data_IF_653171425656
#
_entry.id   IF_653171425656
#
_cell.length_a   1.000
_cell.length_b   1.000
_cell.length_c   1.000
_cell.angle_alpha   90.00
_cell.angle_beta   90.00
_cell.angle_gamma   90.00
#
_symmetry.space_group_name_H-M   'P 1'
#
loop_
_entity.id
_entity.type
_entity.pdbx_description
1 polymer ?
#
# COMPACT_ATOMS: atom_id res chain seq x y z
N UNK A 1 14.20 1.49 0.74
CA UNK A 1 15.45 2.48 0.54
C UNK A 1 16.95 2.36 1.15
N UNK A 2 16.77 1.33 2.34
CA UNK A 2 18.52 1.56 3.01
C UNK A 2 18.98 0.29 2.89
N UNK A 3 18.70 -0.68 1.82
CA UNK A 3 19.14 -2.19 1.58
C UNK A 3 19.85 -1.63 0.17
N UNK A 4 19.32 -0.88 -0.76
CA UNK A 4 19.77 -0.27 -2.61
C UNK A 4 20.79 0.18 -2.62
N UNK A 5 21.72 0.77 -1.23
CA UNK A 5 22.36 1.39 -1.40
C UNK A 5 23.82 1.22 -1.00
N UNK A 6 23.31 0.43 0.16
CA UNK A 6 24.80 0.01 1.14
C UNK A 6 24.98 -1.53 0.48
N UNK A 7 26.02 -1.51 0.19
CA UNK A 7 26.60 -3.23 0.05
C UNK A 7 26.98 -3.84 1.22
N UNK A 8 25.97 -3.83 2.52
CA UNK A 8 26.28 -5.00 2.85
C UNK A 8 26.87 -6.33 2.77
N UNK A 9 27.76 -6.85 3.10
CA UNK A 9 28.02 -8.12 3.32
C UNK A 9 26.82 -9.31 4.52
N UNK A 10 26.26 -10.30 3.40
CA UNK A 10 25.63 -10.73 3.97
C UNK A 10 26.07 -12.33 4.03
N UNK A 11 27.68 -11.72 4.73
CA UNK A 11 28.24 -13.27 4.83
C UNK A 11 27.81 -13.59 6.12
N UNK A 12 27.87 -12.57 7.50
CA UNK A 12 27.82 -12.83 8.73
C UNK A 12 26.04 -13.91 9.04
N UNK A 13 25.16 -13.97 7.96
CA UNK A 13 23.63 -14.41 8.05
C UNK A 13 24.03 -16.36 7.68
N UNK A 14 25.33 -16.18 7.37
CA UNK A 14 25.49 -17.77 6.77
C UNK A 14 24.42 -18.30 6.62
N UNK A 15 24.04 -19.66 6.69
CA UNK A 15 23.08 -20.58 6.26
C UNK A 15 22.03 -20.72 7.09
N UNK A 16 21.92 -19.35 7.66
CA UNK A 16 20.29 -19.19 8.51
C UNK A 16 18.57 -19.38 7.58
N UNK A 17 17.95 -19.89 8.76
CA UNK A 17 16.49 -20.26 7.96
C UNK A 17 15.67 -19.79 8.97
N UNK A 18 14.92 -18.62 8.56
CA UNK A 18 14.12 -18.02 9.72
C UNK A 18 12.86 -18.58 9.88
N UNK A 19 12.22 -19.26 10.68
CA UNK A 19 10.30 -19.41 10.47
C UNK A 19 9.33 -18.41 10.49
N UNK A 20 8.71 -18.26 9.55
CA UNK A 20 8.19 -17.00 9.51
C UNK A 20 6.55 -17.19 9.71
N UNK A 21 6.29 -16.62 11.62
CA UNK A 21 4.62 -17.12 11.90
C UNK A 21 4.27 -16.49 11.57
N UNK A 22 4.41 -14.74 10.79
CA UNK A 22 3.12 -14.15 9.73
C UNK A 22 2.77 -14.65 8.66
N UNK A 23 3.28 -15.95 8.42
CA UNK A 23 2.49 -16.68 7.47
C UNK A 23 1.31 -17.36 8.32
N UNK A 24 1.28 -18.18 9.09
CA UNK A 24 0.58 -19.08 9.84
C UNK A 24 -0.47 -18.16 10.71
N UNK A 25 0.00 -16.88 11.36
CA UNK A 25 -0.97 -16.18 11.91
C UNK A 25 -0.48 -14.51 11.57
N UNK A 26 -1.05 -14.10 10.84
CA UNK A 26 -0.90 -12.29 10.57
C UNK A 26 -0.70 -11.47 12.05
N UNK A 27 -1.97 -11.73 12.55
CA UNK A 27 -2.33 -11.21 13.94
C UNK A 27 -1.42 -11.09 14.45
N UNK A 28 -0.55 -12.06 14.91
CA UNK A 28 0.32 -12.45 16.08
C UNK A 28 1.22 -11.17 16.40
N UNK A 29 1.40 -10.43 17.34
CA UNK A 29 1.86 -9.37 17.44
C UNK A 29 3.22 -9.78 18.37
N UNK A 30 3.13 -10.22 18.97
CA UNK A 30 4.61 -10.66 20.16
C UNK A 30 4.71 -12.19 19.92
N UNK A 31 6.57 -12.36 20.22
CA UNK A 31 6.62 -13.70 20.03
C UNK A 31 8.18 -13.47 21.05
N UNK A 32 8.48 -14.80 21.23
CA UNK A 32 9.63 -15.40 21.69
C UNK A 32 10.25 -15.69 20.84
N UNK A 33 11.79 -15.95 20.69
CA UNK A 33 12.85 -16.34 19.45
C UNK A 33 14.27 -16.58 20.35
N UNK A 34 15.26 -17.19 19.76
CA UNK A 34 16.53 -17.29 19.50
C UNK A 34 17.47 -16.48 18.76
N UNK A 35 18.09 -15.68 19.03
CA UNK A 35 19.08 -15.20 18.45
C UNK A 35 20.18 -15.85 17.44
N UNK A 36 19.66 -16.15 15.90
CA UNK A 36 21.17 -17.00 15.59
C UNK A 36 22.12 -16.15 14.74
N UNK A 37 21.99 -15.31 14.27
CA UNK A 37 22.97 -13.94 13.99
C UNK A 37 22.87 -12.67 14.76
N UNK A 38 24.19 -12.44 14.90
CA UNK A 38 23.96 -10.64 15.04
C UNK A 38 25.02 -9.80 14.86
N UNK A 39 24.89 -8.72 14.24
CA UNK A 39 26.46 -8.26 13.70
C UNK A 39 26.21 -6.17 13.51
N UNK A 40 27.13 -5.65 13.65
CA UNK A 40 26.74 -4.09 13.69
C UNK A 40 27.83 -3.76 12.62
N UNK A 41 27.20 -3.01 11.88
CA UNK A 41 28.24 -2.30 10.40
C UNK A 41 27.29 -0.63 10.25
N UNK A 42 28.16 0.25 9.71
CA UNK A 42 27.51 1.27 9.46
C UNK A 42 26.87 2.13 10.22
N UNK A 43 27.01 1.96 11.50
CA UNK A 43 26.17 2.86 12.63
C UNK A 43 25.26 2.36 13.13
N UNK A 44 24.80 0.68 11.71
CA UNK A 44 23.24 0.17 12.77
C UNK A 44 23.69 -1.44 13.54
N UNK A 45 22.36 -1.67 13.48
CA UNK A 45 22.70 -3.30 14.59
C UNK A 45 22.03 -4.18 13.48
N UNK A 46 22.05 -5.28 13.07
CA UNK A 46 21.29 -6.37 12.41
C UNK A 46 21.42 -7.55 13.81
N UNK A 47 20.18 -7.94 13.64
CA UNK A 47 19.64 -8.97 14.32
C UNK A 47 18.74 -10.35 13.33
N UNK A 48 19.36 -11.30 13.39
CA UNK A 48 18.66 -13.09 12.76
C UNK A 48 17.98 -13.77 13.92
N UNK A 49 16.73 -13.73 13.60
CA UNK A 49 16.08 -14.91 14.35
C UNK A 49 15.93 -15.92 13.74
N UNK A 50 15.51 -17.46 15.01
CA UNK A 50 15.40 -18.45 14.45
C UNK A 50 13.93 -18.61 14.19
N UNK A 51 13.23 -17.64 14.93
CA UNK A 51 11.38 -17.36 14.11
C UNK A 51 11.08 -15.98 14.58
N UNK A 52 10.21 -14.81 13.33
CA UNK A 52 9.92 -13.98 13.30
C UNK A 52 8.70 -14.00 13.45
N UNK A 53 7.60 -12.77 13.85
CA UNK A 53 6.57 -12.36 13.28
C UNK A 53 6.69 -10.58 12.82
N UNK A 54 8.00 -10.31 12.39
CA UNK A 54 8.65 -9.49 11.19
C UNK A 54 7.76 -9.69 10.29
N UNK A 55 7.41 -8.85 9.53
CA UNK A 55 7.58 -9.26 7.89
C UNK A 55 8.42 -8.45 7.21
N UNK A 56 9.42 -9.26 5.92
CA UNK A 56 10.02 -8.51 5.49
C UNK A 56 9.26 -7.67 4.65
N UNK A 57 10.56 -6.37 3.97
CA UNK A 57 9.98 -5.94 2.75
C UNK A 57 9.75 -7.11 1.86
N UNK A 58 9.16 -6.74 0.95
CA UNK A 58 8.60 -8.10 -0.01
C UNK A 58 7.18 -7.65 -0.76
N UNK A 59 6.90 -7.56 -2.08
CA UNK A 59 5.73 -7.88 -2.64
C UNK A 59 5.06 -6.63 -2.46
N UNK A 60 6.06 -5.72 -2.38
CA UNK A 60 5.16 -3.77 -2.42
C UNK A 60 5.18 -3.40 -1.10
N UNK A 61 4.77 -4.62 0.01
CA UNK A 61 4.49 -3.99 1.10
C UNK A 61 6.18 -3.67 2.26
N UNK A 62 6.33 -2.18 2.59
CA UNK A 62 7.33 -2.11 3.22
C UNK A 62 7.34 -3.36 4.45
N UNK A 63 8.72 -3.31 5.08
CA UNK A 63 9.01 -3.97 6.38
C UNK A 63 8.79 -3.58 7.31
N UNK A 64 7.96 -5.00 8.50
CA UNK A 64 7.57 -4.01 9.79
C UNK A 64 8.76 -3.34 10.73
N UNK A 65 8.30 -2.78 12.01
CA UNK A 65 8.98 -2.07 12.63
C UNK A 65 8.70 -2.62 14.06
N UNK A 66 9.29 -2.42 14.85
CA UNK A 66 8.93 -2.60 16.55
C UNK A 66 10.40 -2.57 17.52
N UNK A 67 10.30 -3.60 18.65
CA UNK A 67 11.01 -3.75 19.29
C UNK A 67 11.59 -5.32 19.50
N UNK A 68 12.86 -5.69 19.76
CA UNK A 68 13.38 -6.47 20.42
C UNK A 68 13.21 -6.68 22.10
N UNK A 69 13.67 -7.28 22.97
CA UNK A 69 13.63 -6.88 24.52
C UNK A 69 14.35 -8.21 24.88
N UNK A 70 15.56 -8.29 25.57
CA UNK A 70 16.61 -9.43 26.22
C UNK A 70 16.22 -9.14 27.94
N UNK A 71 17.10 -9.83 28.32
CA UNK A 71 18.02 -9.52 29.54
C UNK A 71 18.77 -8.01 30.01
N UNK A 72 19.23 -7.98 28.65
CA UNK A 72 20.65 -7.54 28.14
C UNK A 72 20.51 -5.98 27.75
N UNK A 73 19.21 -5.53 26.99
CA UNK A 73 18.13 -4.29 27.22
C UNK A 73 17.52 -4.46 26.07
N UNK A 74 17.29 -3.55 24.85
CA UNK A 74 16.13 -3.31 24.03
C UNK A 74 16.75 -2.59 22.67
N UNK A 75 16.26 -3.31 21.48
CA UNK A 75 16.44 -2.34 20.49
C UNK A 75 15.30 -2.53 19.98
N UNK A 76 15.57 -1.22 19.29
CA UNK A 76 14.27 -1.07 18.12
C UNK A 76 14.58 -1.49 16.62
N UNK A 77 13.55 -1.96 16.54
CA UNK A 77 13.63 -2.30 14.90
C UNK A 77 13.09 -1.22 13.72
N UNK A 78 14.10 -0.71 13.19
CA UNK A 78 13.43 0.09 12.53
C UNK A 78 13.54 -0.18 10.91
N UNK A 79 13.48 -1.36 10.39
CA UNK A 79 13.40 -1.81 9.03
C UNK A 79 13.30 -3.41 9.60
N UNK A 80 12.44 -4.26 8.24
CA UNK A 80 12.74 -5.32 8.12
C UNK A 80 12.86 -6.10 7.22
N UNK A 81 14.19 -6.80 6.51
CA UNK A 81 14.65 -7.05 5.14
C UNK A 81 14.39 -8.58 5.17
N UNK A 82 14.71 -9.03 3.72
CA UNK A 82 14.64 -10.65 3.67
C UNK A 82 16.22 -11.03 3.22
N UNK A 83 17.00 -11.60 3.85
CA UNK A 83 18.19 -12.09 3.45
C UNK A 83 18.64 -13.79 3.18
N UNK A 84 18.02 -14.06 1.90
CA UNK A 84 17.61 -15.42 1.42
C UNK A 84 16.95 -16.25 2.12
N UNK A 85 16.57 -17.21 2.83
CA UNK A 85 15.97 -17.82 3.81
C UNK A 85 15.95 -17.02 5.41
N UNK A 86 16.16 -16.23 5.87
CA UNK A 86 16.71 -15.65 6.62
C UNK A 86 15.96 -14.26 6.24
N UNK A 87 15.43 -13.80 7.66
CA UNK A 87 15.02 -12.47 8.15
C UNK A 87 16.08 -11.30 8.70
N UNK A 88 16.29 -10.80 8.47
CA UNK A 88 16.92 -9.30 8.86
C UNK A 88 16.26 -8.26 9.48
N UNK A 89 16.71 -8.44 10.52
CA UNK A 89 16.18 -7.15 11.48
C UNK A 89 17.24 -6.04 11.41
N UNK A 90 17.02 -4.76 11.07
CA UNK A 90 17.51 -3.52 10.74
C UNK A 90 17.00 -2.73 12.30
N UNK A 91 18.15 -2.59 13.44
CA UNK A 91 18.08 -1.81 14.77
C UNK A 91 18.76 -0.89 14.85
N UNK A 92 18.05 -0.23 15.69
CA UNK A 92 18.65 1.13 16.44
C UNK A 92 18.78 0.76 18.27
N UNK A 93 19.77 0.82 18.48
CA UNK A 93 20.69 0.87 20.28
C UNK A 93 22.03 0.42 20.47
N UNK A 94 22.09 0.45 21.33
CA UNK A 94 23.68 0.44 21.89
C UNK A 94 24.35 -1.15 21.81
N UNK A 95 23.52 -1.89 22.18
CA UNK A 95 24.06 -3.46 22.38
C UNK A 95 23.61 -4.42 21.83
N UNK A 96 24.26 -5.01 20.82
CA UNK A 96 23.78 -6.22 20.32
C UNK A 96 23.34 -7.79 21.58
N UNK A 97 22.47 -8.27 21.40
CA UNK A 97 22.27 -9.33 22.15
C UNK A 97 23.15 -10.67 21.61
N UNK A 98 23.59 -11.48 22.33
CA UNK A 98 23.98 -12.77 22.09
C UNK A 98 23.52 -13.65 21.31
N UNK A 99 24.33 -14.24 20.53
CA UNK A 99 23.82 -15.38 19.42
C UNK A 99 23.15 -16.52 20.65
N UNK A 100 22.55 -17.41 20.54
CA UNK A 100 21.56 -18.11 21.46
C UNK A 100 20.91 -17.39 22.63
N UNK A 101 20.90 -15.69 22.27
CA UNK A 101 20.09 -15.47 23.51
C UNK A 101 18.81 -15.53 23.46
N UNK A 102 17.64 -15.65 24.12
CA UNK A 102 16.25 -15.42 24.46
C UNK A 102 16.15 -13.74 24.05
N UNK A 103 15.00 -13.61 23.04
CA UNK A 103 14.58 -12.49 22.75
C UNK A 103 12.62 -12.11 22.81
N UNK A 104 12.57 -11.21 23.36
CA UNK A 104 11.08 -10.97 23.32
C UNK A 104 10.76 -9.94 22.08
N UNK A 105 9.92 -10.51 20.75
CA UNK A 105 9.92 -9.59 19.88
C UNK A 105 8.45 -9.09 19.91
N UNK A 106 8.38 -7.67 19.67
CA UNK A 106 7.16 -7.09 19.65
C UNK A 106 6.89 -6.40 18.30
N UNK A 107 5.71 -6.23 17.47
CA UNK A 107 6.08 -5.50 16.37
C UNK A 107 5.20 -4.36 16.37
N UNK A 108 5.35 -3.20 15.63
CA UNK A 108 4.53 -1.82 15.60
C UNK A 108 2.73 -2.35 14.89
N UNK A 109 2.25 -3.05 15.62
CA UNK A 109 0.66 -2.82 15.54
C UNK A 109 0.05 -2.31 14.46
N UNK A 110 -0.20 -0.79 15.07
CA UNK A 110 -0.71 0.54 14.00
C UNK A 110 -0.31 0.23 13.07
N UNK A 111 1.07 0.25 12.64
CA UNK A 111 2.01 -0.14 11.21
C UNK A 111 1.06 -0.81 10.32
N UNK A 112 1.55 -1.92 10.84
CA UNK A 112 1.31 -3.38 10.27
C UNK A 112 -0.18 -3.68 10.42
N UNK A 113 -1.27 -3.06 10.55
CA UNK A 113 -2.57 -3.70 10.50
C UNK A 113 -2.98 -2.55 9.29
N UNK A 114 -2.49 -1.58 9.45
CA UNK A 114 -2.37 -0.51 8.07
C UNK A 114 -1.90 -1.22 7.27
N UNK A 115 -0.84 -1.64 7.46
CA UNK A 115 -0.47 -1.91 5.77
C UNK A 115 -1.09 -3.48 5.27
N UNK A 116 -1.66 -4.48 6.61
CA UNK A 116 -2.79 -5.32 5.80
C UNK A 116 -3.62 -4.84 5.42
N UNK A 117 -4.35 -3.90 5.94
CA UNK A 117 -5.35 -3.25 5.17
C UNK A 117 -5.65 -2.48 3.52
N UNK A 118 -4.37 -1.83 3.53
CA UNK A 118 -3.76 -1.21 2.42
C UNK A 118 -3.17 -2.72 1.31
N UNK A 119 -2.65 -3.42 1.43
CA UNK A 119 -2.37 -4.96 0.76
C UNK A 119 -3.80 -5.67 0.50
N UNK A 120 -4.94 -5.77 1.21
CA UNK A 120 -5.98 -6.32 1.27
C UNK A 120 -6.90 -5.63 0.29
N UNK A 121 -7.07 -4.31 0.41
CA UNK A 121 -7.26 -3.06 -0.63
C UNK A 121 -6.67 -3.44 -2.03
N UNK A 122 -5.81 -3.69 -1.99
CA UNK A 122 -5.10 -3.42 -3.57
C UNK A 122 -5.60 -4.88 -4.39
N UNK A 123 -5.81 -5.83 -3.40
CA UNK A 123 -6.39 -7.06 -4.36
C UNK A 123 -8.08 -6.45 -4.81
N UNK A 124 -8.66 -6.38 -3.59
CA UNK A 124 -10.77 -5.71 -3.95
C UNK A 124 -10.39 -4.53 -5.33
N UNK A 125 -9.16 -3.47 -4.87
CA UNK A 125 -9.00 -2.06 -6.34
C UNK A 125 -8.77 -3.01 -7.45
N UNK A 126 -7.64 -3.14 -7.19
CA UNK A 126 -7.09 -4.30 -8.62
C UNK A 126 -8.60 -5.06 -9.68
N UNK A 127 -9.12 -6.14 -8.67
CA UNK A 127 -10.57 -6.43 -9.06
C UNK A 127 -11.32 -6.10 -9.45
N UNK A 128 -12.12 -4.40 -8.35
CA UNK A 128 -12.44 -4.04 -9.38
C UNK A 128 -12.60 -3.23 -10.61
N UNK A 129 -11.36 -2.84 -10.71
CA UNK A 129 -10.50 -2.17 -11.83
C UNK A 129 -10.66 -3.45 -12.64
N UNK A 130 -10.46 -4.25 -13.04
CA UNK A 130 -10.56 -5.64 -13.96
C UNK A 130 -11.70 -5.09 -14.13
N UNK A 131 -13.05 -5.59 -13.96
CA UNK A 131 -14.45 -5.66 -14.15
C UNK A 131 -14.67 -4.57 -14.54
N UNK A 132 -14.66 -3.03 -13.97
CA UNK A 132 -15.32 -1.57 -14.06
C UNK A 132 -14.90 -1.68 -16.21
N UNK A 133 -13.40 -1.69 -16.10
CA UNK A 133 -13.24 -1.48 -17.19
C UNK A 133 -12.71 -2.89 -18.43
N UNK A 134 -13.57 -4.06 -17.71
CA UNK A 134 -14.12 -4.80 -19.05
C UNK A 134 -13.30 -5.44 -19.50
N UNK A 135 -12.19 -6.15 -18.99
CA UNK A 135 -10.83 -6.48 -19.43
C UNK A 135 -10.89 -7.70 -18.88
N UNK A 136 -10.49 -8.63 -20.13
CA UNK A 136 -10.22 -10.19 -19.46
C UNK A 136 -8.75 -10.36 -18.47
N UNK A 137 -7.91 -9.79 -18.81
CA UNK A 137 -6.56 -9.69 -18.50
C UNK A 137 -6.26 -8.23 -18.24
N UNK A 138 -6.09 -7.72 -17.11
CA UNK A 138 -5.55 -6.54 -16.45
C UNK A 138 -4.11 -7.11 -16.03
N UNK A 139 -3.00 -6.14 -16.14
CA UNK A 139 -1.54 -6.51 -15.81
C UNK A 139 -0.99 -5.59 -14.94
N UNK A 140 -0.80 -6.10 -13.58
CA UNK A 140 0.05 -5.14 -12.83
C UNK A 140 1.68 -5.24 -13.39
N UNK A 141 2.19 -3.63 -13.40
CA UNK A 141 2.96 -2.98 -13.66
C UNK A 141 4.09 -2.70 -12.68
N UNK A 142 3.56 -2.65 -11.69
CA UNK A 142 4.32 -1.61 -10.47
C UNK A 142 3.41 -1.89 -8.91
N UNK A 143 3.43 -2.14 -8.20
CA UNK A 143 2.94 -1.69 -6.75
C UNK A 143 3.37 -1.77 -5.50
N UNK A 144 3.16 -0.59 -4.83
CA UNK A 144 3.63 0.27 -3.51
C UNK A 144 2.48 0.22 -2.78
N UNK A 145 3.03 -0.26 -1.36
CA UNK A 145 2.65 0.21 -0.08
C UNK A 145 2.95 1.06 0.65
N UNK A 146 2.22 1.96 0.64
CA UNK A 146 2.88 3.14 1.95
C UNK A 146 1.68 3.45 3.35
N UNK A 147 2.39 3.60 4.33
CA UNK A 147 0.94 4.27 5.44
C UNK A 147 0.03 4.94 5.32
N UNK A 148 0.27 5.78 3.97
CA UNK A 148 -1.05 7.33 3.91
C UNK A 148 -1.51 6.68 2.33
N UNK A 149 -1.03 6.03 1.74
CA UNK A 149 -1.37 5.52 0.15
C UNK A 149 -0.80 4.14 -0.32
N UNK A 150 -1.61 3.54 -1.27
CA UNK A 150 -1.21 2.60 -1.77
C UNK A 150 -0.72 3.17 -3.59
N UNK A 151 -0.17 2.56 -4.48
CA UNK A 151 0.21 2.82 -5.88
C UNK A 151 0.23 1.30 -6.34
N UNK A 152 -0.99 1.61 -7.75
CA UNK A 152 -1.35 0.64 -8.46
C UNK A 152 -0.90 1.00 -9.94
N UNK A 153 0.30 0.27 -10.64
CA UNK A 153 0.51 0.11 -12.43
C UNK A 153 -0.37 -0.59 -13.03
N UNK A 154 -1.27 0.03 -13.62
CA UNK A 154 -1.79 -0.63 -14.41
C UNK A 154 -1.66 -0.54 -16.33
N UNK A 155 -1.41 -2.03 -16.43
CA UNK A 155 -1.31 -2.26 -18.18
C UNK A 155 -2.74 -2.19 -18.79
N UNK A 156 -3.60 -1.28 -19.32
CA UNK A 156 -4.69 -1.44 -19.60
C UNK A 156 -4.94 -0.67 -21.05
N UNK A 157 -3.87 -0.45 -21.69
CA UNK A 157 -3.53 0.55 -23.00
C UNK A 157 -5.02 1.72 -23.35
N UNK A 158 -5.32 2.39 -22.71
CA UNK A 158 -6.21 3.47 -23.11
C UNK A 158 -6.10 4.20 -21.58
N UNK A 159 -6.42 5.65 -21.57
CA UNK A 159 -6.88 6.05 -20.55
C UNK A 159 -7.92 5.68 -19.58
N UNK A 160 -7.84 5.67 -18.37
CA UNK A 160 -9.25 5.50 -17.37
C UNK A 160 -9.91 6.95 -17.53
N UNK A 161 -11.12 6.71 -17.59
CA UNK A 161 -12.06 8.13 -17.59
C UNK A 161 -12.69 8.33 -15.57
N UNK A 162 -12.72 9.68 -15.75
CA UNK A 162 -13.29 9.98 -14.57
C UNK A 162 -14.46 9.10 -13.72
N UNK A 163 -15.73 8.87 -14.77
CA UNK A 163 -16.50 7.99 -14.42
C UNK A 163 -16.06 6.22 -14.41
N UNK A 164 -14.67 6.00 -14.56
CA UNK A 164 -14.79 4.65 -14.43
C UNK A 164 -13.94 4.80 -13.35
N UNK A 165 -13.05 5.59 -12.65
CA UNK A 165 -12.30 5.90 -11.20
C UNK A 165 -13.83 5.64 -9.99
N UNK A 166 -14.50 6.51 -10.52
CA UNK A 166 -15.77 6.08 -9.35
C UNK A 166 -16.68 5.22 -9.25
N UNK A 167 -16.81 4.42 -10.67
CA UNK A 167 -17.46 2.94 -10.85
C UNK A 167 -16.36 2.05 -9.75
N UNK A 168 -14.97 1.59 -9.84
CA UNK A 168 -14.05 1.73 -9.34
C UNK A 168 -13.89 1.81 -7.79
N UNK A 169 -14.01 3.22 -7.37
CA UNK A 169 -14.40 3.24 -6.42
C UNK A 169 -15.67 2.87 -5.45
N UNK A 170 -16.59 3.09 -6.16
CA UNK A 170 -17.97 2.64 -5.57
C UNK A 170 -17.85 0.51 -5.66
N UNK A 171 -17.43 0.20 -6.52
CA UNK A 171 -17.59 -1.49 -6.41
C UNK A 171 -16.60 -2.02 -5.47
N UNK A 172 -15.47 -1.25 -5.29
CA UNK A 172 -14.10 -1.49 -4.18
C UNK A 172 -14.85 -1.40 -2.58
N UNK A 173 -15.27 -0.21 -2.51
CA UNK A 173 -16.01 -0.08 -1.44
C UNK A 173 -17.54 -1.05 -0.87
N UNK A 174 -18.30 -1.01 -1.71
CA UNK A 174 -19.65 -2.41 -1.91
C UNK A 174 -18.56 -3.59 -1.25
N UNK A 175 -17.22 -4.31 -1.90
CA UNK A 175 -16.76 -5.46 -1.85
C UNK A 175 -16.15 -5.54 -0.24
N UNK A 176 -15.71 -4.00 0.06
CA UNK A 176 -15.64 -3.65 1.36
C UNK A 176 -16.14 -4.01 2.55
N UNK A 177 -17.33 -3.08 1.93
CA UNK A 177 -18.43 -3.39 3.41
C UNK A 177 -19.10 -4.88 3.46
N UNK A 178 -19.07 -5.77 2.32
CA UNK A 178 -19.93 -7.08 2.24
C UNK A 178 -19.04 -8.30 3.60
N UNK A 179 -17.95 -7.48 3.96
CA UNK A 179 -17.23 -8.51 4.90
C UNK A 179 -16.63 -9.73 4.70
N UNK A 180 -16.63 -10.00 3.48
CA UNK A 180 -16.48 -11.44 2.52
C UNK A 180 -14.99 -11.81 3.48
N UNK A 181 -14.83 -12.96 3.18
CA UNK A 181 -13.45 -13.91 4.11
C UNK A 181 -12.51 -13.87 3.40
N UNK A 182 -11.18 -13.49 3.91
CA UNK A 182 -9.71 -13.36 3.07
C UNK A 182 -9.23 -14.23 3.67
N UNK A 183 -9.30 -15.58 3.23
CA UNK A 183 -8.17 -17.01 2.96
C UNK A 183 -6.62 -16.88 2.54
N UNK A 184 -6.18 -17.59 3.26
CA UNK A 184 -4.39 -17.49 2.88
C UNK A 184 -4.09 -19.40 3.04
N UNK A 185 -2.99 -19.84 2.30
CA UNK A 185 -2.67 -21.35 2.23
C UNK A 185 -2.07 -21.47 1.25
N UNK A 186 -0.82 -22.73 1.80
CA UNK A 186 0.20 -22.82 0.67
C UNK A 186 0.03 -24.49 -0.46
N UNK A 187 0.25 -24.37 -1.16
CA UNK A 187 -0.16 -25.48 -2.34
C UNK A 187 1.15 -25.33 -3.72
N UNK A 188 1.09 -26.45 -3.80
CA UNK A 188 2.30 -26.74 -5.35
C UNK A 188 2.06 -25.21 -6.00
N UNK A 189 2.79 -25.05 -6.97
CA UNK A 189 2.52 -23.92 -8.14
C UNK A 189 1.78 -24.29 -9.37
N UNK A 190 2.01 -25.67 -9.65
CA UNK A 190 1.58 -26.63 -10.84
C UNK A 190 -0.11 -27.02 -10.38
N UNK A 191 -0.42 -27.19 -8.68
CA UNK A 191 -1.78 -27.22 -8.65
C UNK A 191 -1.99 -25.73 -8.25
N UNK A 192 -1.23 -24.47 -8.45
CA UNK A 192 -2.20 -23.10 -8.29
C UNK A 192 -2.83 -22.89 -9.38
N UNK A 193 -1.78 -23.32 -10.59
CA UNK A 193 -2.20 -22.66 -11.79
C UNK A 193 -3.50 -23.83 -12.49
N UNK A 194 -3.31 -24.73 -12.45
CA UNK A 194 -4.00 -25.96 -12.89
C UNK A 194 -5.76 -25.13 -12.35
N UNK A 195 -5.54 -25.33 -11.25
CA UNK A 195 -7.65 -24.95 -10.10
C UNK A 195 -7.55 -23.19 -10.68
N UNK A 196 -6.92 -22.77 -10.56
CA UNK A 196 -7.34 -21.17 -10.90
C UNK A 196 -6.69 -20.33 -12.33
N UNK A 197 -5.92 -20.62 -12.98
CA UNK A 197 -5.37 -20.58 -14.13
C UNK A 197 -4.82 -19.08 -14.66
N UNK A 198 -5.25 -18.23 -15.33
CA UNK A 198 -4.83 -16.87 -15.79
C UNK A 198 -5.17 -16.26 -14.38
N UNK A 199 -6.43 -16.15 -13.79
CA UNK A 199 -6.65 -15.39 -12.69
C UNK A 199 -5.53 -14.92 -11.18
N UNK A 200 -4.47 -16.27 -11.19
CA UNK A 200 -3.12 -16.05 -10.35
C UNK A 200 -2.09 -14.78 -10.46
N UNK A 201 -2.32 -14.39 -11.47
CA UNK A 201 -1.43 -13.10 -11.86
C UNK A 201 0.12 -13.67 -12.26
N UNK A 202 0.76 -15.17 -12.50
CA UNK A 202 1.51 -15.98 -12.93
C UNK A 202 2.60 -14.80 -13.45
N UNK A 203 3.52 -14.54 -13.40
CA UNK A 203 4.24 -13.92 -14.01
C UNK A 203 6.06 -14.71 -13.83
N UNK A 204 6.82 -14.34 -15.04
CA UNK A 204 8.23 -15.29 -15.31
C UNK A 204 9.20 -15.42 -13.97
N UNK A 205 8.90 -14.19 -13.18
CA UNK A 205 9.77 -14.22 -11.87
C UNK A 205 8.38 -14.94 -10.56
N UNK A 206 7.42 -15.57 -10.81
CA UNK A 206 7.23 -16.69 -9.66
C UNK A 206 7.72 -17.78 -9.63
N UNK A 207 8.31 -18.21 -8.38
CA UNK A 207 9.39 -19.16 -8.10
C UNK A 207 8.59 -20.46 -8.66
N UNK A 208 9.34 -21.22 -8.37
CA UNK A 208 8.84 -22.83 -8.53
C UNK A 208 8.53 -23.38 -7.24
N UNK A 209 8.18 -24.37 -6.89
CA UNK A 209 7.52 -24.94 -5.83
C UNK A 209 6.02 -24.45 -5.04
N UNK A 210 6.36 -24.68 -3.71
CA UNK A 210 5.64 -24.06 -2.88
C UNK A 210 5.20 -22.57 -3.19
N UNK A 211 3.86 -21.91 -3.39
CA UNK A 211 3.41 -20.88 -3.13
C UNK A 211 2.55 -20.43 -2.54
N UNK A 212 1.81 -18.89 -1.86
CA UNK A 212 1.09 -18.64 -1.36
C UNK A 212 0.19 -18.37 -1.58
N UNK A 213 -0.92 -18.80 -1.75
CA UNK A 213 -2.44 -18.23 -2.52
C UNK A 213 -3.05 -17.36 -1.74
N UNK A 214 -3.56 -16.38 -1.84
CA UNK A 214 -4.11 -15.57 -1.42
C UNK A 214 -6.00 -15.22 -1.93
N UNK A 215 -6.88 -15.54 -1.20
CA UNK A 215 -8.24 -15.20 -1.28
C UNK A 215 -9.05 -14.21 -0.59
N UNK A 216 -9.42 -13.37 -1.51
CA UNK A 216 -10.70 -12.54 -1.35
C UNK A 216 -12.14 -13.38 -2.08
N UNK A 217 -12.52 -13.72 -0.70
CA UNK A 217 -14.20 -14.62 -1.30
C UNK A 217 -14.63 -14.53 -2.20
N UNK A 218 -14.72 -15.19 -3.81
CA UNK A 218 -15.16 -14.50 -4.56
C UNK A 218 -15.39 -13.72 -4.57
N UNK A 219 -14.12 -12.99 -4.87
CA UNK A 219 -13.77 -11.55 -5.60
C UNK A 219 -12.23 -11.51 -6.09
N UNK A 220 -11.70 -12.59 -5.75
CA UNK A 220 -9.79 -12.24 -5.81
C UNK A 220 -9.11 -13.32 -5.71
N UNK A 221 -7.97 -14.12 -6.31
CA UNK A 221 -7.66 -14.70 -5.88
C UNK A 221 -5.90 -14.86 -6.66
N UNK A 222 -5.15 -15.01 -5.68
CA UNK A 222 -3.57 -14.53 -6.54
C UNK A 222 -2.62 -15.02 -5.50
N UNK A 223 -1.38 -14.87 -6.00
CA UNK A 223 -0.21 -15.92 -5.16
C UNK A 223 0.07 -14.23 -4.51
N UNK A 224 0.26 -14.45 -3.50
CA UNK A 224 1.19 -13.27 -2.66
C UNK A 224 1.83 -13.76 -1.30
N UNK A 225 2.89 -12.64 -1.00
CA UNK A 225 3.61 -13.18 -0.06
C UNK A 225 3.17 -11.81 1.15
N UNK A 226 2.31 -11.37 0.84
CA UNK A 226 1.65 -10.14 1.79
C UNK A 226 0.98 -10.61 3.30
N UNK A 227 0.71 -9.76 4.32
CA UNK A 227 0.07 -10.12 5.43
C UNK A 227 -1.15 -9.35 5.26
N UNK A 228 -2.36 -10.26 5.59
CA UNK A 228 -3.93 -9.63 5.16
C UNK A 228 -4.76 -9.45 6.23
N UNK A 229 -5.50 -8.97 6.24
CA UNK A 229 -6.37 -8.57 6.70
C UNK A 229 -7.59 -9.81 6.84
N UNK A 230 -8.59 -10.31 7.77
CA UNK A 230 -9.05 -11.74 7.65
C UNK A 230 -10.60 -11.19 7.07
N UNK A 231 -10.90 -9.68 7.41
CA UNK A 231 -12.14 -9.88 6.58
C UNK A 231 -12.26 -8.67 5.66
N UNK A 232 -12.90 -8.24 4.55
CA UNK A 232 -12.53 -7.29 3.60
C UNK A 232 -13.36 -5.87 4.42
N UNK A 233 -14.32 -6.02 5.45
CA UNK A 233 -14.71 -4.68 6.03
C UNK A 233 -13.70 -3.88 7.05
N UNK A 234 -12.70 -4.86 7.13
CA UNK A 234 -11.70 -4.59 7.76
C UNK A 234 -10.63 -2.95 7.14
N UNK A 235 -10.28 -3.08 5.71
CA UNK A 235 -10.36 -2.15 4.74
C UNK A 235 -11.03 -1.09 4.80
N UNK A 236 -12.29 -1.23 5.14
CA UNK A 236 -13.48 0.12 4.99
C UNK A 236 -12.63 1.49 5.54
N UNK A 237 -13.33 2.39 4.88
CA UNK A 237 -13.19 3.29 3.61
C UNK A 237 -12.40 2.74 2.46
N UNK A 238 -12.59 2.98 1.17
CA UNK A 238 -11.42 2.64 0.20
C UNK A 238 -11.60 4.25 -0.47
N UNK A 239 -10.56 4.72 -0.73
CA UNK A 239 -10.93 6.14 -1.54
C UNK A 239 -9.53 6.05 -2.86
N UNK A 240 -9.90 6.21 -3.63
CA UNK A 240 -9.16 6.83 -4.78
C UNK A 240 -8.24 8.18 -4.68
N UNK A 241 -7.64 8.39 -5.13
CA UNK A 241 -6.61 9.51 -4.65
C UNK A 241 -6.58 10.44 -6.06
N UNK A 242 -6.43 9.22 -6.80
CA UNK A 242 -5.60 10.42 -8.40
C UNK A 242 -5.79 9.27 -9.11
N UNK A 243 -5.29 9.72 -10.32
CA UNK A 243 -4.76 8.98 -11.28
C UNK A 243 -3.62 9.35 -11.98
N UNK A 244 -2.38 8.77 -12.50
CA UNK A 244 -1.58 9.21 -13.25
C UNK A 244 -0.98 8.88 -14.68
N UNK A 245 -1.03 9.13 -15.64
CA UNK A 245 -0.76 8.14 -16.94
C UNK A 245 1.02 8.25 -17.05
N UNK A 246 1.99 7.26 -16.78
CA UNK A 246 3.29 6.76 -16.58
C UNK A 246 3.96 7.08 -17.45
N UNK A 247 3.42 6.05 -18.95
CA UNK A 247 3.82 5.91 -20.30
C UNK A 247 2.44 5.15 -21.43
N UNK A 248 2.77 5.33 -21.95
CA UNK A 248 1.70 4.67 -23.41
C UNK A 248 1.60 3.75 -22.93
N UNK A 249 -0.52 3.43 -22.76
CA UNK A 249 -1.17 1.98 -22.26
C UNK A 249 -0.59 1.85 -20.73
N UNK A 250 0.20 2.64 -19.79
CA UNK A 250 0.53 2.30 -18.23
C UNK A 250 -0.07 3.59 -17.21
N UNK A 251 -1.03 3.13 -16.45
CA UNK A 251 -2.03 4.23 -15.82
C UNK A 251 -1.76 3.59 -14.22
N UNK A 252 -1.30 4.65 -13.27
CA UNK A 252 -0.89 4.67 -12.27
C UNK A 252 -2.36 5.19 -11.47
N UNK A 253 -2.68 4.09 -10.42
CA UNK A 253 -3.77 4.03 -9.46
C UNK A 253 -3.33 4.35 -8.40
N UNK A 254 -3.88 5.81 -7.88
CA UNK A 254 -2.91 6.48 -6.35
C UNK A 254 -5.12 5.81 -5.44
N UNK A 255 -4.57 5.05 -4.43
CA UNK A 255 -5.52 5.19 -3.42
C UNK A 255 -5.44 4.68 -2.20
N UNK A 256 -6.04 4.87 -0.90
CA UNK A 256 -5.84 4.85 0.33
C UNK A 256 -6.95 3.72 0.57
N UNK A 257 -6.83 2.92 1.91
CA UNK A 257 -7.94 2.38 2.36
C UNK A 257 -7.69 2.52 4.65
N UNK A 258 -8.91 2.53 5.06
CA UNK A 258 -8.97 2.63 6.48
C UNK A 258 -9.03 4.07 6.84
N UNK A 259 -8.03 4.22 8.40
CA UNK A 259 -7.84 5.49 8.59
C UNK A 259 -7.25 6.64 7.29
N UNK A 260 -6.22 6.35 6.80
CA UNK A 260 -5.69 7.18 5.52
C UNK A 260 -6.76 7.76 4.43
N UNK A 261 -7.83 6.74 4.20
CA UNK A 261 -8.61 6.88 3.06
C UNK A 261 -9.69 8.37 3.94
N UNK A 262 -10.50 7.85 5.16
CA UNK A 262 -11.22 8.53 5.62
C UNK A 262 -10.78 9.72 6.03
N UNK A 263 -8.83 9.79 6.36
CA UNK A 263 -8.83 11.23 6.53
C UNK A 263 -9.01 12.21 5.33
N UNK A 264 -8.42 11.65 4.30
CA UNK A 264 -8.61 12.06 2.71
C UNK A 264 -9.97 12.45 3.10
N UNK A 265 -10.91 11.90 3.21
CA UNK A 265 -12.52 12.25 2.97
C UNK A 265 -12.78 13.37 3.64
N UNK A 266 -12.34 13.30 4.96
CA UNK A 266 -12.19 14.29 5.93
C UNK A 266 -11.64 15.33 5.74
N UNK A 267 -10.38 15.90 5.04
CA UNK A 267 -9.87 16.95 4.52
C UNK A 267 -10.54 17.47 2.88
N UNK A 268 -10.77 16.83 2.15
CA UNK A 268 -11.70 16.73 1.11
C UNK A 268 -12.83 18.15 1.53
N UNK A 269 -14.12 17.49 1.96
CA UNK A 269 -14.61 17.81 3.18
C UNK A 269 -14.45 19.20 3.55
N UNK A 270 -13.29 19.34 4.13
CA UNK A 270 -13.02 20.63 5.24
C UNK A 270 -12.42 22.00 4.05
N UNK A 271 -11.90 21.33 2.98
CA UNK A 271 -11.38 22.35 1.50
C UNK A 271 -12.75 22.82 1.12
N UNK A 272 -13.72 21.97 0.88
CA UNK A 272 -14.75 22.22 0.15
C UNK A 272 -16.06 23.14 0.75
N UNK A 273 -15.72 22.90 2.32
CA UNK A 273 -16.58 24.10 3.46
C UNK A 273 -16.22 25.24 3.41
N UNK A 274 -14.66 25.28 3.83
CA UNK A 274 -13.70 26.29 3.14
C UNK A 274 -14.16 27.30 1.89
N UNK A 275 -14.11 26.48 0.69
CA UNK A 275 -14.27 27.49 -0.27
C UNK A 275 -15.69 27.81 0.08
N UNK A 276 -16.92 26.87 0.44
CA UNK A 276 -18.23 27.37 -0.04
C UNK A 276 -18.54 28.82 0.90
N UNK A 277 -17.79 28.42 1.93
CA UNK A 277 -17.91 29.87 2.95
C UNK A 277 -17.18 30.87 2.52
N UNK A 278 -16.32 30.87 1.74
CA UNK A 278 -15.29 31.98 1.06
C UNK A 278 -16.55 32.65 -0.04
N UNK A 279 -17.14 32.18 -1.01
CA UNK A 279 -18.23 32.11 -1.51
C UNK A 279 -19.40 32.45 -1.64
N UNK A 280 -19.85 32.26 -0.12
CA UNK A 280 -21.29 32.69 0.63
C UNK A 280 -22.13 32.10 0.22
N UNK A 281 -21.68 30.83 0.18
CA UNK A 281 -23.01 29.71 -0.33
C UNK A 281 -22.96 28.06 0.51
N UNK A 282 -23.95 27.45 0.08
CA UNK A 282 -23.82 26.14 0.56
C UNK A 282 -23.30 25.17 0.49
N UNK A 283 -22.69 24.16 0.66
CA UNK A 283 -21.72 23.27 0.33
C UNK A 283 -22.60 22.91 -1.39
N UNK A 284 -23.67 22.21 -1.40
CA UNK A 284 -24.44 21.88 -2.76
C UNK A 284 -24.30 23.01 -3.40
N UNK A 285 -24.39 24.07 -3.71
CA UNK A 285 -24.78 25.45 -4.37
C UNK A 285 -23.05 25.65 -5.14
N UNK A 286 -22.13 25.71 -4.49
CA UNK A 286 -20.67 25.48 -4.48
C UNK A 286 -20.07 25.49 -5.97
N UNK A 287 -20.79 24.20 -6.62
CA UNK A 287 -20.12 23.94 -8.28
C UNK A 287 -20.79 25.33 -9.20
N UNK A 288 -22.21 25.62 -8.76
CA UNK A 288 -22.90 26.32 -9.36
C UNK A 288 -22.19 27.44 -9.35
N UNK A 289 -22.17 28.40 -8.10
CA UNK A 289 -21.27 29.31 -7.88
C UNK A 289 -19.84 29.38 -8.08
N UNK A 290 -19.16 28.82 -8.05
CA UNK A 290 -17.77 28.93 -8.58
C UNK A 290 -17.88 28.88 -10.65
N UNK A 291 -18.80 28.46 -11.31
CA UNK A 291 -18.83 28.22 -12.45
C UNK A 291 -20.05 29.76 -13.06
N UNK A 292 -20.58 30.34 -11.91
CA UNK A 292 -20.84 31.75 -12.29
C UNK A 292 -19.93 32.54 -11.91
N UNK A 293 -19.17 32.77 -10.97
CA UNK A 293 -18.06 33.29 -10.41
C UNK A 293 -16.83 33.04 -11.70
N UNK A 294 -16.85 32.01 -12.48
CA UNK A 294 -15.75 32.27 -13.21
C UNK A 294 -16.32 32.70 -15.09
N UNK A 295 -17.57 32.64 -15.39
CA UNK A 295 -18.13 32.73 -16.01
C UNK A 295 -18.25 34.78 -15.98
N UNK A 296 -18.35 35.50 -15.00
CA UNK A 296 -18.73 36.75 -14.19
C UNK A 296 -17.19 37.55 -14.68
N UNK A 297 -16.01 36.83 -13.71
CA UNK A 297 -14.37 36.78 -14.02
C UNK A 297 -14.28 36.71 -15.89
N UNK A 298 -14.78 36.29 -16.36
CA UNK A 298 -13.79 36.07 -17.97
C UNK A 298 -15.04 37.58 -18.58
N UNK A 299 -16.30 37.77 -17.98
CA UNK A 299 -17.04 38.90 -18.77
C UNK A 299 -15.77 40.53 -18.63
N UNK A 300 -15.82 40.54 -16.81
CA UNK A 300 -15.25 41.42 -16.51
C UNK A 300 -13.98 42.00 -16.80
N UNK A 301 -12.62 40.73 -17.31
CA UNK A 301 -12.23 40.90 -17.93
C UNK A 301 -11.78 41.35 -19.40
N UNK A 302 -12.86 41.17 -20.30
CA UNK A 302 -13.23 41.58 -21.45
C UNK A 302 -13.40 42.75 -21.62
N UNK A 303 -14.61 43.31 -20.45
CA UNK A 303 -14.89 44.82 -20.24
C UNK A 303 -13.80 45.60 -19.72
N UNK A 304 -12.91 45.34 -18.98
CA UNK A 304 -11.78 46.17 -18.55
C UNK A 304 -10.71 46.23 -19.33
N UNK A 305 -10.26 45.34 -20.55
CA UNK A 305 -9.74 45.18 -21.60
C UNK A 305 -9.91 46.02 -22.91
N UNK A 306 -11.72 46.26 -22.91
CA UNK A 306 -11.98 47.41 -23.94
C UNK A 306 -11.83 48.71 -23.47
N UNK A 307 -12.47 48.51 -21.95
CA UNK A 307 -12.53 50.08 -20.87
C UNK A 307 -11.02 50.37 -21.05
N UNK A 308 -9.87 50.14 -20.99
CA UNK A 308 -8.40 49.98 -21.14
C UNK A 308 -7.90 51.24 -22.71
N UNK A 309 -8.75 49.93 -23.78
CA UNK A 309 -8.68 50.28 -25.09
C UNK A 309 -9.23 51.47 -25.70
N UNK A 310 -10.02 52.32 -24.75
CA UNK A 310 -10.88 53.49 -24.80
C UNK A 310 -10.05 54.40 -24.38
N UNK A 311 -9.86 54.01 -23.00
CA UNK A 311 -8.77 55.31 -22.45
C UNK A 311 -7.49 55.31 -23.09
N UNK A 312 -6.94 54.47 -23.74
CA UNK A 312 -5.91 54.80 -24.03
C UNK A 312 -6.06 55.54 -25.56
N UNK A 313 -7.36 55.40 -26.19
CA UNK A 313 -7.12 56.72 -27.51
C UNK A 313 -7.66 57.51 -26.86
N UNK A 314 -8.47 57.53 -25.52
CA UNK A 314 -8.88 58.94 -25.33
C UNK A 314 -7.41 59.98 -24.46
N UNK A 315 -6.73 59.19 -23.98
CA UNK A 315 -5.58 60.10 -23.22
C UNK A 315 -4.45 60.11 -25.19
N UNK A 316 -4.64 59.75 -25.95
CA UNK A 316 -3.62 59.81 -26.96
C UNK A 316 -3.95 61.08 -28.13
#
# INVERSE_FOLDING_TARGET
MLLRGCCMSLSWVGSAKTRLLYYEDPYLKEFKSRVVASHAEGGKLYVVLEETCFHPEGGGQPGDTGVLEWSGGTLRVVDTQPAGSAVVHVCEGRQLPKVGELVSGRIDWGRRYQLMKSHTASHIVFSAARRVLGVERLVYMGFQIALEKTRIDLSYGRPIAREQLERIEQLANTVAMEGRRVRWWTMSREEAERRYGSKLGVTEVTPAGEVRVVEVEGWDVSLCSGTHVKLTSEVAPIRILGRMRLQKGVERLEFAAGEPAYRAMAQQLKLAEQAAKAMGVSLDKLPAAAEAAARERSRLKKELAKLGGQLAEYVA
#
